data_IF_370498472431
#
_entry.id   IF_370498472431
#
_cell.length_a   1.000
_cell.length_b   1.000
_cell.length_c   1.000
_cell.angle_alpha   90.00
_cell.angle_beta   90.00
_cell.angle_gamma   90.00
#
_symmetry.space_group_name_H-M   'P 1'
#
loop_
_entity.id
_entity.type
_entity.pdbx_description
1 polymer ?
#
# COMPACT_ATOMS: atom_id res chain seq x y z
N UNK A 1 4.23 16.54 -18.77
CA UNK A 1 2.38 16.23 -18.74
C UNK A 1 2.23 17.06 -16.64
N UNK A 2 1.63 18.26 -16.37
CA UNK A 2 1.79 18.12 -14.85
C UNK A 2 0.75 17.43 -14.23
N UNK A 3 1.36 16.30 -13.99
CA UNK A 3 0.10 14.91 -13.07
C UNK A 3 -0.32 15.80 -11.67
N UNK A 4 -1.08 15.79 -11.44
CA UNK A 4 -1.69 16.07 -10.18
C UNK A 4 -1.24 15.28 -8.61
N UNK A 5 -0.70 14.23 -9.09
CA UNK A 5 -0.34 13.08 -8.45
C UNK A 5 0.90 12.67 -8.72
N UNK A 6 2.05 12.22 -7.75
CA UNK A 6 2.53 11.22 -7.96
C UNK A 6 2.57 9.67 -7.71
N UNK A 7 2.42 8.28 -8.23
CA UNK A 7 2.18 7.57 -7.81
C UNK A 7 3.27 6.60 -8.58
N UNK A 8 3.48 5.73 -6.99
CA UNK A 8 5.04 5.21 -6.14
C UNK A 8 4.88 3.82 -6.24
N UNK A 9 5.02 2.70 -7.02
CA UNK A 9 4.90 1.63 -6.75
C UNK A 9 5.65 0.45 -6.63
N UNK A 10 6.35 0.06 -5.63
CA UNK A 10 7.26 -1.02 -5.08
C UNK A 10 6.97 -2.01 -4.62
N UNK A 11 7.74 -3.45 -5.08
CA UNK A 11 7.88 -4.76 -4.48
C UNK A 11 9.15 -4.92 -4.04
N UNK A 12 9.34 -5.97 -3.11
CA UNK A 12 10.20 -6.13 -2.55
C UNK A 12 9.71 -7.68 -1.78
N UNK A 13 10.53 -8.59 -1.46
CA UNK A 13 10.52 -9.53 -0.68
C UNK A 13 9.80 -8.66 0.76
N UNK A 14 8.67 -10.05 1.25
CA UNK A 14 7.78 -9.78 2.70
C UNK A 14 8.99 -9.94 3.89
N UNK A 15 9.06 -9.03 4.56
CA UNK A 15 9.90 -9.20 5.45
C UNK A 15 9.68 -10.17 6.96
N UNK A 16 8.08 -10.64 6.81
CA UNK A 16 7.93 -11.97 7.90
C UNK A 16 7.42 -12.98 7.26
N UNK A 17 7.45 -13.04 5.73
CA UNK A 17 7.18 -13.99 5.17
C UNK A 17 8.25 -14.52 4.19
N UNK A 18 8.61 -14.78 4.24
CA UNK A 18 10.09 -15.29 3.54
C UNK A 18 10.13 -15.53 1.61
N UNK A 19 8.87 -16.47 1.73
CA UNK A 19 8.36 -16.93 0.58
C UNK A 19 7.02 -15.94 0.11
N UNK A 20 7.04 -14.82 0.46
CA UNK A 20 5.96 -13.70 0.19
C UNK A 20 6.25 -12.59 -0.34
N UNK A 21 5.75 -11.84 -1.36
CA UNK A 21 6.19 -10.31 -2.01
C UNK A 21 5.50 -9.43 -1.30
N UNK A 22 5.62 -8.10 -0.33
CA UNK A 22 5.43 -7.10 -0.21
C UNK A 22 5.03 -6.07 -1.43
N UNK A 23 3.91 -5.37 -1.22
CA UNK A 23 3.69 -3.83 -2.49
C UNK A 23 3.39 -3.30 -1.77
N UNK A 24 4.11 -2.06 -1.74
CA UNK A 24 4.03 -0.61 -1.67
C UNK A 24 3.04 0.08 -2.52
N UNK A 25 2.09 0.90 -2.66
CA UNK A 25 1.53 1.62 -3.65
C UNK A 25 1.30 3.27 -2.27
N UNK A 26 2.18 3.66 -3.07
CA UNK A 26 2.57 5.01 -2.78
C UNK A 26 1.34 6.14 -3.57
N UNK A 27 0.59 7.07 -2.97
CA UNK A 27 0.05 8.14 -3.16
C UNK A 27 0.73 9.84 -2.54
N UNK A 28 0.83 10.36 -3.70
CA UNK A 28 1.13 11.84 -3.07
C UNK A 28 1.01 12.44 -3.54
N UNK A 29 -0.60 13.53 -3.42
CA UNK A 29 -0.89 14.61 -4.14
C UNK A 29 0.49 16.09 -4.13
N UNK A 30 0.57 16.01 -5.36
CA UNK A 30 1.26 17.35 -4.92
C UNK A 30 1.29 18.85 -4.29
N UNK A 31 2.62 19.18 -4.04
CA UNK A 31 2.14 20.73 -3.44
C UNK A 31 1.77 21.64 -3.90
N UNK A 32 0.16 22.32 -3.81
CA UNK A 32 0.59 23.35 -4.44
C UNK A 32 1.53 24.71 -4.58
N UNK A 33 1.97 24.97 -5.94
CA UNK A 33 2.62 26.32 -6.02
C UNK A 33 2.02 27.17 -5.13
N UNK A 34 2.90 28.38 -4.88
CA UNK A 34 2.55 29.39 -4.13
C UNK A 34 1.50 30.21 -5.30
N UNK A 35 1.94 29.68 -6.62
CA UNK A 35 1.35 30.66 -7.59
C UNK A 35 -0.41 30.38 -7.98
N UNK A 36 -0.41 28.78 -7.48
CA UNK A 36 -1.99 29.01 -7.48
C UNK A 36 -2.87 29.41 -6.29
N UNK A 37 -2.51 29.52 -5.15
CA UNK A 37 -2.53 30.00 -3.75
C UNK A 37 -3.33 31.71 -3.86
N UNK A 38 -2.84 32.41 -5.23
CA UNK A 38 -3.38 33.56 -5.52
C UNK A 38 -4.79 33.70 -6.49
N UNK A 39 -5.46 32.43 -6.31
CA UNK A 39 -6.84 32.46 -6.65
C UNK A 39 -7.85 32.66 -4.95
N UNK A 40 -8.72 33.40 -5.57
CA UNK A 40 -9.62 34.05 -4.11
C UNK A 40 -10.06 32.85 -3.57
N UNK A 41 -10.63 31.65 -4.18
CA UNK A 41 -11.23 30.52 -4.17
C UNK A 41 -10.54 30.14 -2.79
N UNK A 42 -9.11 29.62 -3.32
CA UNK A 42 -8.08 28.83 -2.87
C UNK A 42 -7.73 29.75 -1.24
N UNK A 43 -7.72 30.93 -1.43
CA UNK A 43 -7.58 31.61 -0.31
C UNK A 43 -8.56 31.65 0.38
N UNK A 44 -9.71 31.68 0.34
CA UNK A 44 -11.04 31.99 1.28
C UNK A 44 -11.00 30.26 2.03
N UNK A 45 -11.22 28.94 1.02
CA UNK A 45 -10.93 27.99 1.59
C UNK A 45 -10.08 27.89 2.37
N UNK A 46 -8.58 28.25 2.72
CA UNK A 46 -7.57 28.36 3.66
C UNK A 46 -8.16 29.30 5.24
N UNK A 47 -8.68 29.94 4.60
CA UNK A 47 -8.85 30.95 5.58
C UNK A 47 -10.42 30.19 6.50
N UNK A 48 -11.50 29.36 5.96
CA UNK A 48 -12.26 28.69 6.11
C UNK A 48 -12.04 27.30 7.10
N UNK A 49 -10.49 26.81 6.65
CA UNK A 49 -9.93 25.66 7.43
C UNK A 49 -10.19 24.47 6.22
N UNK A 50 -10.78 24.88 5.37
CA UNK A 50 -11.48 23.57 4.50
C UNK A 50 -9.74 23.41 3.68
N UNK A 51 -9.50 21.70 3.18
CA UNK A 51 -8.55 21.97 2.29
C UNK A 51 -8.55 21.98 1.20
N UNK A 52 -7.80 22.45 0.55
CA UNK A 52 -7.52 22.83 -1.15
C UNK A 52 -7.61 21.42 -1.63
N UNK A 53 -8.57 21.39 -2.57
CA UNK A 53 -8.50 19.90 -2.97
C UNK A 53 -8.03 19.57 -4.37
N UNK A 54 -7.29 18.81 -4.40
CA UNK A 54 -6.28 18.61 -5.91
C UNK A 54 -6.63 17.74 -7.08
N UNK A 55 -7.75 16.87 -6.32
CA UNK A 55 -9.01 16.24 -6.98
C UNK A 55 -9.15 15.74 -6.32
N UNK A 56 -11.17 15.31 -6.78
CA UNK A 56 -12.10 14.71 -6.50
C UNK A 56 -12.69 13.26 -6.96
N UNK A 57 -12.89 12.51 -6.41
CA UNK A 57 -13.78 11.26 -7.00
C UNK A 57 -12.39 10.50 -7.01
N UNK A 58 -11.27 10.39 -6.13
CA UNK A 58 -10.43 9.83 -6.05
C UNK A 58 -10.65 8.26 -6.21
N UNK A 59 -10.15 7.43 -7.09
CA UNK A 59 -10.39 5.90 -6.90
C UNK A 59 -9.33 5.09 -7.51
N UNK A 60 -9.03 4.02 -6.60
CA UNK A 60 -7.76 3.22 -6.76
C UNK A 60 -8.30 2.02 -6.62
N UNK A 61 -7.37 1.63 -8.33
CA UNK A 61 -8.28 0.11 -8.78
C UNK A 61 -6.86 -0.99 -8.52
N UNK A 62 -6.72 -2.32 -8.17
CA UNK A 62 -5.37 -2.90 -8.03
C UNK A 62 -5.96 -4.22 -8.87
N UNK A 63 -5.03 -4.71 -10.52
CA UNK A 63 -5.88 -5.57 -10.61
C UNK A 63 -4.18 -6.54 -10.83
N UNK A 64 -4.63 -7.89 -9.83
CA UNK A 64 -3.43 -8.86 -9.89
C UNK A 64 -3.07 -9.98 -11.28
N UNK A 65 -2.55 -10.23 -11.60
CA UNK A 65 -2.19 -10.79 -12.83
C UNK A 65 -2.12 -12.41 -12.06
N UNK A 66 -2.71 -13.18 -12.28
CA UNK A 66 -3.34 -15.00 -11.75
C UNK A 66 -2.32 -15.53 -12.16
N UNK A 67 -1.36 -15.43 -13.28
CA UNK A 67 -0.63 -16.56 -13.71
C UNK A 67 0.98 -15.96 -12.63
N UNK A 68 1.05 -15.24 -12.11
CA UNK A 68 2.23 -14.64 -11.06
C UNK A 68 1.80 -14.53 -10.03
N UNK A 69 0.49 -13.84 -9.35
CA UNK A 69 -0.51 -14.34 -7.87
C UNK A 69 -0.99 -14.93 -7.88
N UNK A 70 -1.14 -15.97 -6.61
CA UNK A 70 -1.80 -17.61 -6.11
C UNK A 70 -2.80 -16.94 -5.20
N UNK A 71 -2.52 -15.51 -4.27
CA UNK A 71 -3.31 -15.04 -3.77
C UNK A 71 -2.86 -13.57 -2.52
N UNK A 72 -3.68 -12.73 -2.48
CA UNK A 72 -3.18 -11.70 -1.91
C UNK A 72 -4.21 -11.08 -0.45
N UNK A 73 -3.22 -10.32 0.37
CA UNK A 73 -3.72 -9.64 1.39
C UNK A 73 -3.54 -8.20 1.56
N UNK A 74 -4.70 -7.52 1.87
CA UNK A 74 -4.60 -5.75 1.85
C UNK A 74 -4.33 -5.66 3.70
N UNK A 75 -3.43 -4.96 3.65
CA UNK A 75 -2.81 -5.10 5.07
C UNK A 75 -3.81 -3.61 5.55
N UNK A 76 -3.86 -3.70 7.00
CA UNK A 76 -4.56 -2.81 7.15
C UNK A 76 -6.35 -2.38 7.21
N UNK A 77 -7.22 -3.50 6.69
CA UNK A 77 -8.36 -3.01 5.88
C UNK A 77 -9.03 -4.29 6.47
N UNK A 78 -9.03 -5.26 7.41
CA UNK A 78 -9.68 -6.18 7.55
C UNK A 78 -11.20 -6.66 7.90
N UNK A 79 -11.43 -5.03 8.12
CA UNK A 79 -13.00 -4.92 8.65
C UNK A 79 -13.94 -5.28 7.18
N UNK A 80 -13.86 -4.78 6.26
CA UNK A 80 -14.45 -4.31 5.13
C UNK A 80 -14.87 -6.15 4.69
N UNK A 81 -15.95 -6.18 4.24
CA UNK A 81 -16.73 -7.13 4.11
C UNK A 81 -16.32 -7.69 2.48
N UNK A 82 -15.96 -9.18 2.62
CA UNK A 82 -15.39 -9.62 1.13
C UNK A 82 -16.36 -9.52 -0.11
N UNK A 83 -15.81 -8.70 -1.23
CA UNK A 83 -15.87 -8.31 -2.57
C UNK A 83 -15.78 -9.27 -3.61
N UNK A 84 -16.91 -9.95 -3.94
CA UNK A 84 -16.50 -11.46 -4.57
C UNK A 84 -15.76 -11.20 -6.02
N UNK A 85 -15.02 -10.10 -5.59
CA UNK A 85 -14.18 -10.55 -7.34
C UNK A 85 -12.87 -9.79 -6.75
N UNK A 86 -12.23 -11.01 -6.65
CA UNK A 86 -9.90 -11.05 -6.38
C UNK A 86 -9.98 -10.37 -7.55
N UNK A 87 -10.30 -10.32 -8.86
CA UNK A 87 -9.31 -9.83 -10.07
C UNK A 87 -9.61 -7.96 -9.34
N UNK A 88 -10.33 -7.82 -9.10
CA UNK A 88 -10.03 -6.15 -8.62
C UNK A 88 -10.47 -5.71 -7.58
N UNK A 89 -9.50 -5.32 -6.59
CA UNK A 89 -10.00 -4.39 -5.72
C UNK A 89 -10.01 -2.52 -5.87
N UNK A 90 -10.90 -2.31 -5.74
CA UNK A 90 -11.46 -0.88 -5.82
C UNK A 90 -11.35 -0.18 -4.28
N UNK A 91 -10.40 0.93 -4.04
CA UNK A 91 -10.28 1.56 -2.96
C UNK A 91 -11.17 2.62 -3.09
N UNK A 92 -11.99 3.31 -2.30
CA UNK A 92 -12.20 4.77 -2.68
C UNK A 92 -11.60 5.80 -1.56
N UNK A 93 -10.68 6.01 -2.23
CA UNK A 93 -9.81 7.25 -1.70
C UNK A 93 -10.72 8.91 -1.34
N UNK A 94 -11.81 9.11 -1.72
CA UNK A 94 -13.10 10.38 -1.85
C UNK A 94 -12.01 11.73 -2.07
N UNK A 95 -11.96 12.72 -1.35
CA UNK A 95 -10.92 13.83 -1.83
C UNK A 95 -9.22 13.97 -1.29
N UNK A 96 -8.63 14.17 -2.51
CA UNK A 96 -6.73 14.22 -2.08
C UNK A 96 -6.42 15.50 -1.78
N UNK A 97 -6.46 16.09 -0.93
CA UNK A 97 -5.51 17.64 -0.41
C UNK A 97 -4.13 17.72 -1.08
N UNK A 98 -3.79 19.02 -0.82
CA UNK A 98 -2.29 19.25 -1.29
C UNK A 98 -1.78 18.67 -0.06
N UNK A 99 -0.30 17.65 -0.66
CA UNK A 99 0.39 17.49 0.34
C UNK A 99 0.08 16.26 1.18
N UNK A 100 -0.93 15.91 1.02
CA UNK A 100 -1.32 14.67 1.62
C UNK A 100 -0.94 13.25 0.61
N UNK A 101 -0.08 12.33 1.76
CA UNK A 101 0.22 10.74 1.18
C UNK A 101 -0.70 10.14 1.45
N UNK A 102 -1.18 8.73 0.82
CA UNK A 102 -1.86 7.37 1.17
C UNK A 102 -0.82 6.23 0.99
N UNK A 103 -1.05 5.56 1.61
CA UNK A 103 -0.15 4.33 1.51
C UNK A 103 -1.26 3.38 1.46
N UNK A 104 -0.84 2.42 0.41
CA UNK A 104 -1.57 0.97 0.49
C UNK A 104 -0.49 0.17 0.60
N UNK A 105 -0.55 -0.91 1.53
CA UNK A 105 0.49 -2.34 1.78
C UNK A 105 -0.56 -3.57 1.41
N UNK A 106 -0.07 -4.55 0.51
CA UNK A 106 -0.60 -5.56 0.21
C UNK A 106 0.62 -7.05 0.02
N UNK A 107 0.58 -7.58 0.72
CA UNK A 107 1.13 -9.31 1.30
C UNK A 107 1.03 -9.94 -0.43
N UNK A 108 1.40 -10.40 -0.81
CA UNK A 108 1.50 -11.48 -2.36
C UNK A 108 1.60 -12.23 -1.90
N UNK A 109 1.07 -13.68 -2.24
CA UNK A 109 1.65 -15.25 -2.36
C UNK A 109 2.28 -15.12 -3.87
N UNK A 110 3.34 -15.58 -4.12
CA UNK A 110 3.53 -15.85 -6.32
C UNK A 110 2.84 -17.18 -6.04
N UNK A 111 2.68 -17.38 -7.57
CA UNK A 111 2.48 -18.93 -8.07
C UNK A 111 3.60 -19.53 -7.90
N UNK A 112 3.42 -20.95 -7.40
CA UNK A 112 4.87 -21.70 -7.19
C UNK A 112 5.52 -21.41 -5.77
N UNK A 113 5.28 -20.38 -4.81
CA UNK A 113 5.50 -20.10 -3.52
C UNK A 113 5.47 -21.29 -2.82
N UNK A 114 6.79 -22.00 -2.72
CA UNK A 114 6.94 -22.91 -1.64
C UNK A 114 6.66 -22.69 -0.13
N UNK A 115 5.17 -22.03 0.00
CA UNK A 115 4.83 -21.49 1.51
C UNK A 115 5.05 -22.35 2.46
N UNK A 116 6.02 -22.41 3.62
CA UNK A 116 6.03 -23.19 4.50
C UNK A 116 4.85 -22.83 5.62
N UNK A 117 4.39 -24.30 5.52
CA UNK A 117 3.02 -24.21 6.44
C UNK A 117 2.77 -23.85 8.02
N UNK A 118 4.22 -23.27 8.49
CA UNK A 118 3.68 -22.52 9.40
C UNK A 118 3.68 -20.88 9.43
N UNK A 119 3.90 -20.46 8.42
CA UNK A 119 4.17 -19.36 7.54
C UNK A 119 2.73 -19.14 7.01
N UNK A 120 2.23 -19.77 6.77
CA UNK A 120 1.14 -19.86 5.68
C UNK A 120 0.17 -18.96 6.56
N UNK A 121 0.10 -17.67 5.90
CA UNK A 121 -1.59 -17.18 5.39
C UNK A 121 -2.50 -18.26 5.10
N UNK A 122 -3.39 -18.28 6.51
CA UNK A 122 -4.08 -19.62 6.19
C UNK A 122 -4.60 -18.84 5.08
N UNK A 123 -4.91 -20.09 4.00
CA UNK A 123 -5.44 -19.85 2.50
C UNK A 123 -6.32 -19.02 2.61
N UNK A 124 -6.51 -17.88 2.29
CA UNK A 124 -7.47 -16.33 2.62
C UNK A 124 -8.87 -17.84 2.33
N UNK A 125 -9.42 -17.62 2.89
CA UNK A 125 -10.74 -19.00 2.82
C UNK A 125 -10.56 -19.86 2.02
N UNK A 126 -10.26 -20.79 1.40
CA UNK A 126 -9.94 -21.16 0.25
C UNK A 126 -11.32 -20.86 -0.81
N UNK A 127 -11.72 -20.19 -1.50
CA UNK A 127 -12.73 -18.94 -1.85
C UNK A 127 -14.04 -19.99 -1.31
N UNK A 128 -14.60 -19.73 -0.34
CA UNK A 128 -15.79 -20.10 0.61
C UNK A 128 -17.09 -20.65 -0.92
N UNK A 129 -17.01 -19.21 -1.75
CA UNK A 129 -17.85 -20.24 -3.43
C UNK A 129 -16.22 -19.47 -4.26
N UNK A 130 -15.92 -20.27 -5.06
CA UNK A 130 -15.66 -20.43 -6.33
C UNK A 130 -14.19 -20.97 -6.38
N UNK A 131 -13.79 -21.98 -7.65
CA UNK A 131 -12.84 -22.04 -7.99
C UNK A 131 -12.43 -20.97 -8.90
N UNK A 132 -10.72 -20.91 -8.98
CA UNK A 132 -10.05 -20.03 -9.18
C UNK A 132 -10.80 -20.01 -11.02
N UNK A 133 -11.04 -18.80 -11.43
CA UNK A 133 -10.99 -18.80 -12.81
C UNK A 133 -10.10 -18.90 -13.66
N UNK A 134 -9.91 -20.11 -14.78
CA UNK A 134 -8.80 -20.34 -15.63
C UNK A 134 -8.60 -19.65 -16.62
N UNK A 135 -9.03 -18.69 -16.47
CA UNK A 135 -9.73 -17.85 -17.78
C UNK A 135 -8.13 -16.54 -18.12
N UNK A 136 -7.07 -17.36 -17.43
CA UNK A 136 -6.16 -16.20 -17.65
C UNK A 136 -5.61 -16.44 -18.95
N UNK A 137 -5.92 -14.98 -20.22
CA UNK A 137 -5.48 -14.78 -21.49
C UNK A 137 -4.18 -15.23 -21.84
N UNK A 138 -4.19 -15.85 -23.34
CA UNK A 138 -2.97 -15.90 -23.58
C UNK A 138 -1.98 -14.79 -23.42
N UNK A 139 -2.02 -13.55 -23.45
CA UNK A 139 -1.38 -12.56 -23.05
C UNK A 139 -0.88 -12.05 -21.80
N UNK A 140 -1.99 -12.48 -20.65
CA UNK A 140 -1.63 -12.68 -19.34
C UNK A 140 -0.41 -14.08 -18.77
N UNK A 141 -0.56 -14.78 -19.66
CA UNK A 141 0.20 -16.26 -20.02
C UNK A 141 1.69 -15.47 -20.00
N UNK A 142 1.57 -14.38 -20.89
CA UNK A 142 3.34 -13.97 -21.64
C UNK A 142 3.86 -12.81 -21.12
N UNK A 143 2.87 -12.22 -20.50
CA UNK A 143 3.56 -11.32 -19.53
C UNK A 143 3.94 -11.16 -17.93
N UNK A 144 5.14 -10.96 -18.08
CA UNK A 144 5.76 -10.77 -16.23
C UNK A 144 5.43 -9.66 -15.27
N UNK A 145 4.45 -9.03 -15.58
CA UNK A 145 3.42 -8.28 -14.99
C UNK A 145 2.72 -9.07 -14.01
N UNK A 146 2.84 -8.56 -12.20
CA UNK A 146 2.64 -8.83 -11.35
C UNK A 146 1.10 -8.13 -11.19
N UNK A 147 1.29 -7.28 -11.21
CA UNK A 147 -0.32 -6.23 -11.11
C UNK A 147 0.01 -5.04 -11.78
N UNK A 148 -1.22 -4.66 -11.85
CA UNK A 148 -1.72 -3.33 -12.27
C UNK A 148 -2.42 -2.05 -11.37
N UNK A 149 -1.46 -0.72 -11.42
CA UNK A 149 -2.35 0.15 -10.29
C UNK A 149 -2.87 1.26 -11.78
N UNK A 150 -4.55 1.17 -11.20
CA UNK A 150 -5.27 1.81 -11.85
C UNK A 150 -5.62 3.15 -10.72
N UNK A 151 -5.56 4.45 -10.85
CA UNK A 151 -5.84 5.87 -10.45
C UNK A 151 -6.74 6.39 -11.44
N UNK A 152 -8.33 6.52 -10.91
CA UNK A 152 -9.09 7.45 -11.42
C UNK A 152 -9.43 8.75 -10.69
N UNK A 153 -9.70 9.99 -11.08
CA UNK A 153 -9.46 10.91 -10.58
C UNK A 153 -10.36 11.89 -11.37
N UNK A 154 -10.55 12.70 -10.86
CA UNK A 154 -11.28 14.48 -11.67
C UNK A 154 -10.84 15.40 -10.81
N UNK A 155 -10.23 16.45 -11.92
CA UNK A 155 -9.88 17.84 -11.54
C UNK A 155 -11.00 18.36 -10.22
N UNK A 156 -10.37 19.40 -10.00
CA UNK A 156 -11.75 20.32 -8.04
C UNK A 156 -12.38 20.91 -9.50
N UNK A 157 -12.40 21.69 -10.66
CA UNK A 157 -13.71 22.17 -11.29
C UNK A 157 -14.10 21.53 -11.95
N UNK A 158 -13.38 20.06 -12.52
CA UNK A 158 -14.27 19.20 -13.58
C UNK A 158 -15.08 17.81 -13.40
N UNK A 159 -15.60 17.44 -14.11
CA UNK A 159 -16.47 16.45 -13.74
C UNK A 159 -16.16 15.03 -15.01
N UNK A 160 -15.11 15.53 -15.84
CA UNK A 160 -14.29 13.91 -16.31
C UNK A 160 -13.28 13.57 -15.58
N UNK A 161 -13.53 11.82 -15.78
CA UNK A 161 -12.46 11.14 -15.12
C UNK A 161 -10.95 11.25 -15.61
N UNK A 162 -10.02 11.20 -15.21
CA UNK A 162 -8.98 11.02 -15.88
C UNK A 162 -8.27 8.99 -15.22
N UNK A 163 -7.43 8.59 -15.87
CA UNK A 163 -7.08 7.63 -15.59
C UNK A 163 -5.54 7.93 -15.76
N UNK A 164 -4.64 6.97 -14.60
CA UNK A 164 -3.89 6.86 -14.17
C UNK A 164 -3.34 5.39 -14.27
N UNK A 165 -2.75 4.79 -15.05
CA UNK A 165 -2.60 3.52 -15.31
C UNK A 165 -0.62 2.99 -15.26
N UNK A 166 -0.44 2.27 -14.39
CA UNK A 166 1.07 1.61 -14.08
C UNK A 166 1.07 0.13 -13.72
N UNK A 167 1.44 -0.73 -14.58
CA UNK A 167 2.11 -1.62 -14.62
C UNK A 167 3.25 -2.52 -14.34
N UNK A 168 3.41 -3.50 -13.06
CA UNK A 168 4.34 -3.36 -12.02
C UNK A 168 4.53 -4.96 -12.59
N UNK A 169 6.23 -5.25 -12.62
CA UNK A 169 6.92 -6.55 -12.79
C UNK A 169 7.38 -6.55 -11.25
N UNK A 170 7.23 -7.64 -10.88
CA UNK A 170 8.41 -8.00 -9.69
C UNK A 170 10.35 -8.59 -9.87
N UNK A 171 10.51 -7.75 -9.68
CA UNK A 171 11.68 -7.87 -10.57
C UNK A 171 13.19 -8.82 -9.04
N UNK A 172 12.31 -9.12 -8.47
CA UNK A 172 13.00 -9.87 -7.24
C UNK A 172 13.84 -9.36 -6.07
N UNK A 173 13.36 -8.22 -5.89
CA UNK A 173 13.96 -7.15 -5.53
C UNK A 173 14.08 -7.27 -3.38
N UNK A 174 15.28 -7.45 -2.70
CA UNK A 174 15.08 -7.34 -1.21
C UNK A 174 14.75 -6.67 -0.44
N UNK A 175 13.73 -7.11 0.80
CA UNK A 175 13.40 -5.36 1.16
C UNK A 175 14.28 -4.70 2.06
N UNK A 176 15.50 -5.73 2.52
CA UNK A 176 16.59 -4.27 2.91
C UNK A 176 17.00 -3.78 1.99
N UNK A 177 16.48 -3.55 0.89
CA UNK A 177 17.18 -2.66 -0.68
C UNK A 177 15.76 -1.65 -0.46
N UNK A 178 14.70 -1.99 -0.02
CA UNK A 178 13.45 -0.92 -0.23
C UNK A 178 13.73 0.65 0.06
N UNK A 179 13.20 1.21 -0.26
CA UNK A 179 12.96 2.89 -0.28
C UNK A 179 12.29 3.50 1.48
N UNK A 180 12.95 4.02 1.71
CA UNK A 180 13.04 4.03 3.75
C UNK A 180 11.35 4.14 3.87
N UNK A 181 10.58 5.11 2.97
CA UNK A 181 9.17 4.76 3.28
C UNK A 181 8.49 3.44 2.87
N UNK A 182 9.00 2.45 2.43
CA UNK A 182 8.41 1.38 2.00
C UNK A 182 9.14 0.63 3.40
N UNK A 183 10.22 0.44 3.63
CA UNK A 183 10.70 0.13 5.41
C UNK A 183 9.62 0.73 6.35
N UNK A 184 9.76 2.21 6.52
CA UNK A 184 9.01 2.58 7.78
C UNK A 184 7.00 2.26 7.31
N UNK A 185 6.28 1.96 6.25
CA UNK A 185 4.92 1.64 6.06
C UNK A 185 5.19 0.28 6.45
N UNK A 186 6.28 -0.47 6.24
CA UNK A 186 6.06 -2.29 6.53
C UNK A 186 6.35 -2.20 8.10
N UNK A 187 7.43 -1.56 8.50
CA UNK A 187 7.44 -1.61 9.87
C UNK A 187 6.07 -1.67 10.98
N UNK A 188 5.58 -0.44 10.28
CA UNK A 188 3.71 0.04 10.93
C UNK A 188 2.60 -0.78 11.41
N UNK A 189 2.59 -1.41 9.83
CA UNK A 189 1.85 -2.70 9.47
C UNK A 189 1.96 -3.81 10.28
N UNK A 190 3.60 -4.35 10.05
CA UNK A 190 4.14 -5.23 11.48
C UNK A 190 3.89 -5.18 12.54
N UNK A 191 4.25 -3.93 13.30
CA UNK A 191 3.62 -3.85 14.63
C UNK A 191 2.20 -4.01 14.95
N UNK A 192 1.18 -2.98 14.17
CA UNK A 192 -0.24 -3.37 14.42
C UNK A 192 -0.37 -5.15 14.40
N UNK A 193 0.19 -5.30 13.08
CA UNK A 193 0.07 -7.54 13.45
C UNK A 193 0.48 -7.81 14.85
N UNK A 194 1.50 -7.42 14.99
CA UNK A 194 2.59 -8.05 16.74
C UNK A 194 1.49 -7.41 17.43
N UNK A 195 0.45 -6.70 17.66
CA UNK A 195 0.20 -6.27 19.23
C UNK A 195 -1.39 -6.45 19.10
N UNK A 196 -2.07 -7.33 17.62
CA UNK A 196 -3.34 -7.56 18.00
C UNK A 196 -2.78 -9.41 17.62
N UNK A 197 -1.88 -9.79 18.09
CA UNK A 197 -1.18 -11.50 17.72
C UNK A 197 -2.20 -12.02 16.81
N UNK A 198 -1.78 -11.15 15.63
CA UNK A 198 -2.64 -12.12 14.20
C UNK A 198 -1.95 -13.15 13.63
N UNK A 199 -2.74 -14.17 12.70
CA UNK A 199 -2.26 -14.91 12.40
C UNK A 199 -1.45 -14.94 11.21
N UNK A 200 -1.24 -13.23 10.76
CA UNK A 200 -0.54 -13.04 9.84
C UNK A 200 0.79 -12.78 9.74
N UNK A 201 0.94 -12.39 11.61
CA UNK A 201 2.13 -11.85 11.58
C UNK A 201 3.26 -12.52 11.54
N UNK A 202 3.25 -13.86 10.79
CA UNK A 202 4.62 -14.35 10.41
C UNK A 202 5.66 -14.86 11.15
N UNK A 203 6.79 -14.66 10.61
CA UNK A 203 8.22 -14.37 11.56
C UNK A 203 8.72 -13.04 12.35
N UNK A 204 7.22 -12.27 12.06
CA UNK A 204 7.83 -11.12 12.22
C UNK A 204 8.06 -10.71 14.03
N UNK A 205 8.56 -9.82 14.50
CA UNK A 205 9.38 -9.59 15.94
C UNK A 205 9.24 -7.74 15.81
N UNK A 206 9.14 -7.57 17.31
CA UNK A 206 9.57 -6.08 17.59
C UNK A 206 10.74 -5.35 17.22
N UNK A 207 11.75 -5.97 17.31
CA UNK A 207 13.42 -6.01 16.91
C UNK A 207 13.23 -5.54 15.55
N UNK A 208 13.12 -6.43 14.27
CA UNK A 208 12.67 -6.08 13.23
C UNK A 208 11.72 -4.98 12.54
N UNK A 209 10.66 -4.96 13.32
CA UNK A 209 9.79 -3.45 13.35
C UNK A 209 11.30 -2.63 13.80
N UNK A 210 11.61 -2.58 14.85
CA UNK A 210 12.55 -1.57 15.31
C UNK A 210 13.78 -0.86 14.36
N UNK A 211 13.72 -2.00 13.61
CA UNK A 211 15.06 -1.99 12.42
C UNK A 211 14.17 -1.40 11.41
N UNK A 212 13.48 -1.95 10.86
CA UNK A 212 12.88 -1.40 9.24
C UNK A 212 12.11 0.12 10.24
N UNK A 213 11.75 -0.05 11.28
CA UNK A 213 11.55 1.97 11.37
C UNK A 213 12.86 2.56 11.34
N UNK A 214 13.83 2.30 12.05
CA UNK A 214 14.88 3.08 11.93
C UNK A 214 15.60 3.13 10.94
N UNK A 215 15.55 2.49 10.14
CA UNK A 215 16.44 2.27 8.68
C UNK A 215 15.00 3.40 7.45
N UNK A 216 13.87 3.32 8.00
CA UNK A 216 12.76 3.83 7.76
C UNK A 216 12.59 5.49 8.05
N UNK A 217 13.27 5.62 8.92
CA UNK A 217 13.28 7.26 9.65
C UNK A 217 13.18 7.94 8.50
N UNK A 218 14.46 8.26 7.44
CA UNK A 218 14.87 8.94 6.71
C UNK A 218 16.04 10.12 7.17
N UNK A 219 16.51 11.05 6.21
CA UNK A 219 17.06 11.83 6.55
C UNK A 219 16.23 13.37 7.57
N UNK A 220 15.00 13.99 7.23
CA UNK A 220 14.29 14.61 7.96
C UNK A 220 13.91 14.40 8.85
N UNK A 221 13.55 15.67 9.53
CA UNK A 221 13.39 15.03 10.99
C UNK A 221 11.78 15.02 11.00
N UNK A 222 11.24 13.94 10.68
CA UNK A 222 9.97 13.54 10.78
C UNK A 222 9.59 13.08 12.44
N UNK A 223 9.01 14.25 13.35
CA UNK A 223 8.44 13.89 15.13
C UNK A 223 8.02 12.31 14.83
N UNK A 224 6.73 12.33 14.11
CA UNK A 224 6.12 10.90 13.71
C UNK A 224 6.61 9.81 13.63
N UNK A 225 7.64 9.64 12.92
CA UNK A 225 8.36 8.75 12.60
C UNK A 225 9.31 8.57 13.99
N UNK A 226 9.72 9.27 14.46
CA UNK A 226 10.47 9.66 15.61
C UNK A 226 9.70 8.83 17.01
N UNK A 227 8.41 9.52 16.87
CA UNK A 227 7.08 8.79 18.36
C UNK A 227 6.93 7.71 17.94
N UNK A 228 6.98 7.19 16.76
CA UNK A 228 6.75 5.85 16.29
C UNK A 228 7.43 4.69 17.22
N UNK A 229 8.97 5.17 16.77
CA UNK A 229 9.82 4.51 17.62
C UNK A 229 9.94 4.22 18.76
N UNK A 230 9.61 5.54 19.37
CA UNK A 230 9.13 5.44 21.16
C UNK A 230 8.30 4.16 21.65
N UNK A 231 7.32 4.13 20.75
CA UNK A 231 5.95 3.50 21.15
C UNK A 231 6.19 2.42 20.66
N UNK A 232 7.11 1.55 19.56
CA UNK A 232 7.43 0.21 19.47
C UNK A 232 8.53 -0.12 20.83
N UNK A 233 9.99 1.09 21.21
CA UNK A 233 10.58 0.28 22.12
C UNK A 233 9.32 0.05 23.56
N UNK A 234 8.80 0.82 23.95
CA UNK A 234 7.69 0.62 25.17
C UNK A 234 6.99 -0.63 25.64
N UNK A 235 6.72 -0.89 23.81
CA UNK A 235 6.00 -2.13 23.63
C UNK A 235 6.57 -3.12 23.80
N UNK A 236 7.71 -3.10 23.21
CA UNK A 236 9.04 -4.22 23.31
C UNK A 236 9.78 -4.58 24.52
N UNK A 237 9.63 -3.74 25.91
CA UNK A 237 9.88 -3.58 27.48
C UNK A 237 8.96 -3.76 27.85
N UNK A 238 7.61 -3.55 27.94
CA UNK A 238 6.71 -3.64 28.23
C UNK A 238 6.49 -5.68 28.22
N UNK A 239 6.43 -5.96 26.98
CA UNK A 239 6.64 -7.54 26.48
C UNK A 239 7.74 -8.72 27.46
N UNK A 240 8.96 -7.57 27.84
CA UNK A 240 9.89 -8.34 28.58
C UNK A 240 9.93 -8.23 29.96
N UNK A 241 8.97 -7.44 30.80
CA UNK A 241 8.61 -7.43 32.05
C UNK A 241 7.61 -8.14 32.34
#
# INVERSE_FOLDING_TARGET
>A
PDEPFSVHVEVAGCPWADSHRLVRIGFRGRDVADSVVKTAKVVAQQIAGTPVAIAKDVKIQVEFNSAQVASYHLMGYEKRMLRKDFKNDEIDAGEIGAGNAVTILYEVVPVGANANPAASIPPVDPLKYGTYSTNTTQADRRSNEMLTVKLRYKTPDGDKSELIERAVVDDGEQFANASADFKFAAAVAEFGMLLRDSEFKGSGTLGAVLEWAEEGKGAERNEYRAGFLELVRKAQALKRG
#
